data_IF_216693165093
#
_entry.id   IF_216693165093
#
_cell.length_a   1.000
_cell.length_b   1.000
_cell.length_c   1.000
_cell.angle_alpha   90.00
_cell.angle_beta   90.00
_cell.angle_gamma   90.00
#
_symmetry.space_group_name_H-M   'P 1'
#
loop_
_entity.id
_entity.type
_entity.pdbx_description
1 polymer ?
#
# COMPACT_ATOMS: atom_id res chain seq x y z
N UNK A 1 -1.40 13.60 24.58
CA UNK A 1 -0.49 12.63 23.73
C UNK A 1 -0.89 11.68 24.06
N UNK A 2 -0.90 10.90 23.16
CA UNK A 2 -1.54 9.43 23.35
C UNK A 2 -0.44 8.54 22.57
N UNK A 3 0.78 7.18 23.28
CA UNK A 3 0.84 6.73 23.25
C UNK A 3 0.38 5.36 22.31
N UNK A 4 0.68 4.59 21.32
CA UNK A 4 -0.43 3.22 21.09
C UNK A 4 0.85 2.30 20.77
N UNK A 5 0.38 0.94 21.25
CA UNK A 5 1.41 -0.07 20.69
C UNK A 5 1.18 -0.69 19.32
N UNK A 6 1.81 -1.04 18.69
CA UNK A 6 1.85 -1.61 16.84
C UNK A 6 1.56 -2.91 17.45
N UNK A 7 0.05 -3.31 16.95
CA UNK A 7 -0.09 -4.92 17.01
C UNK A 7 0.42 -5.62 15.59
N UNK A 8 1.36 -6.46 15.44
CA UNK A 8 1.82 -7.07 13.95
C UNK A 8 3.35 -6.60 13.82
N UNK A 9 3.71 -5.53 14.50
CA UNK A 9 4.69 -5.19 14.27
C UNK A 9 6.48 -5.89 14.62
N UNK A 10 6.73 -5.71 13.25
CA UNK A 10 8.50 -6.25 13.74
C UNK A 10 9.55 -4.88 14.28
N UNK A 11 10.38 -5.27 15.13
CA UNK A 11 11.10 -3.77 15.51
C UNK A 11 12.25 -4.28 14.10
N UNK A 12 12.76 -3.33 13.15
CA UNK A 12 13.70 -2.92 12.42
C UNK A 12 15.25 -3.22 12.70
N UNK A 13 15.54 -2.81 13.78
CA UNK A 13 16.51 -2.88 14.30
C UNK A 13 16.85 -4.28 15.33
N UNK A 14 16.18 -4.57 16.23
CA UNK A 14 16.38 -6.51 16.56
C UNK A 14 15.58 -7.21 16.35
N UNK A 15 14.91 -7.07 15.54
CA UNK A 15 13.40 -8.26 15.38
C UNK A 15 12.67 -9.00 16.65
N UNK A 16 12.36 -7.93 17.77
CA UNK A 16 11.09 -8.07 18.70
C UNK A 16 9.95 -7.98 17.75
N UNK A 17 8.92 -8.48 18.00
CA UNK A 17 7.62 -8.28 17.79
C UNK A 17 6.89 -7.97 18.87
N UNK A 18 5.98 -7.08 17.93
CA UNK A 18 4.87 -6.14 19.71
C UNK A 18 5.82 -4.98 20.51
N UNK A 19 6.55 -4.55 19.84
CA UNK A 19 7.66 -4.14 20.70
C UNK A 19 8.04 -2.31 20.29
N UNK A 20 7.14 -1.98 18.97
CA UNK A 20 7.03 -0.98 18.76
C UNK A 20 6.11 0.26 19.38
N UNK A 21 6.33 0.86 19.50
CA UNK A 21 4.82 2.04 20.13
C UNK A 21 5.21 2.94 19.30
N UNK A 22 3.66 3.69 19.08
CA UNK A 22 3.90 4.95 18.40
C UNK A 22 3.32 5.78 18.63
N UNK A 23 3.60 7.20 19.00
CA UNK A 23 3.45 8.66 19.50
C UNK A 23 3.28 9.57 18.21
N UNK A 24 1.64 10.33 18.52
CA UNK A 24 1.69 11.49 17.55
C UNK A 24 2.21 12.68 18.20
N UNK A 25 3.08 13.57 17.49
CA UNK A 25 3.73 14.69 17.42
C UNK A 25 3.54 15.91 16.53
N UNK A 26 3.36 17.48 16.40
CA UNK A 26 2.97 18.56 16.42
C UNK A 26 1.71 18.21 15.19
N UNK A 27 0.67 18.29 16.64
CA UNK A 27 -0.89 18.10 15.78
C UNK A 27 -1.06 16.77 15.24
N UNK A 28 -0.21 16.21 14.70
CA UNK A 28 -0.31 14.69 14.15
C UNK A 28 0.54 14.89 12.49
N UNK A 29 1.22 15.97 12.83
CA UNK A 29 2.21 16.09 11.61
C UNK A 29 2.91 15.29 11.52
N UNK A 30 3.70 14.70 12.44
CA UNK A 30 5.08 13.76 13.17
C UNK A 30 4.38 12.51 13.67
N UNK A 31 4.56 11.56 13.18
CA UNK A 31 4.69 10.33 13.95
C UNK A 31 5.47 9.91 14.49
N UNK A 32 6.04 9.76 15.44
CA UNK A 32 7.16 8.68 15.93
C UNK A 32 7.06 7.63 16.73
N UNK A 33 8.01 6.53 16.19
CA UNK A 33 7.96 4.71 16.38
C UNK A 33 9.27 4.75 17.41
N UNK A 34 8.90 4.35 18.30
CA UNK A 34 10.07 3.48 19.69
C UNK A 34 9.79 2.73 19.44
N UNK A 35 11.01 1.47 20.00
CA UNK A 35 11.16 0.25 20.43
C UNK A 35 11.37 0.27 21.77
N UNK A 36 10.27 -0.86 22.31
CA UNK A 36 10.51 -0.89 23.97
C UNK A 36 11.73 -1.69 24.84
N UNK A 37 12.45 -2.70 23.64
CA UNK A 37 13.22 -3.86 23.96
C UNK A 37 14.52 -3.17 23.63
N UNK A 38 15.13 -2.33 22.52
CA UNK A 38 16.07 -1.63 22.02
C UNK A 38 16.73 -0.67 21.88
N UNK A 39 15.40 0.33 22.50
CA UNK A 39 15.47 1.86 21.97
C UNK A 39 15.58 1.96 21.03
N UNK A 40 15.26 1.36 20.26
CA UNK A 40 15.16 2.33 18.22
C UNK A 40 14.37 2.87 18.25
N UNK A 41 14.43 4.23 17.61
CA UNK A 41 13.46 5.18 17.38
C UNK A 41 13.63 5.82 15.86
N UNK A 42 12.29 5.82 15.09
CA UNK A 42 12.11 6.44 14.06
C UNK A 42 10.69 7.45 14.01
N UNK A 43 11.56 8.45 13.30
CA UNK A 43 10.48 9.44 12.88
C UNK A 43 9.70 9.45 11.20
N UNK A 44 8.74 9.40 11.28
CA UNK A 44 7.43 9.64 10.15
C UNK A 44 6.97 10.82 9.92
N UNK A 45 7.04 11.02 9.16
CA UNK A 45 6.32 12.73 8.52
C UNK A 45 5.17 12.43 7.07
N UNK A 46 4.25 12.78 7.96
CA UNK A 46 2.95 12.67 7.12
C UNK A 46 2.76 13.45 6.37
N UNK A 47 3.65 14.16 5.70
CA UNK A 47 3.83 15.02 4.12
C UNK A 47 4.46 14.49 2.99
N UNK A 48 4.94 13.55 3.33
CA UNK A 48 5.88 12.48 2.33
C UNK A 48 5.05 11.48 1.12
N UNK A 49 3.84 11.52 1.73
CA UNK A 49 3.09 10.81 0.96
C UNK A 49 2.22 11.08 -0.44
N UNK A 50 2.31 12.49 -0.42
CA UNK A 50 2.01 13.35 -1.81
C UNK A 50 3.09 12.39 -2.85
N UNK A 51 3.48 11.51 -2.98
CA UNK A 51 4.44 10.67 -4.26
C UNK A 51 2.90 10.93 -5.61
N UNK A 52 3.41 11.65 -6.90
CA UNK A 52 2.26 11.45 -7.76
C UNK A 52 2.71 9.78 -8.22
N UNK A 53 1.42 9.47 -8.31
CA UNK A 53 1.34 7.72 -8.73
C UNK A 53 2.07 8.02 -10.18
N UNK A 54 3.43 7.13 -10.66
CA UNK A 54 3.67 6.97 -12.18
C UNK A 54 2.66 6.71 -12.61
N UNK A 55 2.13 6.98 -14.08
CA UNK A 55 1.60 6.44 -14.98
C UNK A 55 1.33 5.04 -15.21
N UNK A 56 -0.07 4.58 -15.26
CA UNK A 56 -0.15 3.18 -15.70
C UNK A 56 -0.45 3.06 -17.27
N UNK A 57 0.16 2.01 -17.35
CA UNK A 57 -0.04 1.51 -18.61
C UNK A 57 -1.56 1.69 -19.54
N UNK A 58 -2.36 1.76 -18.63
CA UNK A 58 -4.20 1.47 -18.69
C UNK A 58 -4.76 3.16 -18.98
N UNK A 59 -3.87 4.09 -18.61
CA UNK A 59 -4.33 5.33 -18.92
C UNK A 59 -4.66 5.58 -20.41
N UNK A 60 -6.26 5.56 -20.58
CA UNK A 60 -7.48 5.45 -21.74
C UNK A 60 -6.39 6.32 -22.86
N UNK A 61 -5.92 5.51 -24.06
CA UNK A 61 -6.25 5.74 -24.94
C UNK A 61 -7.76 5.18 -25.63
N UNK A 62 -8.85 6.39 -26.22
CA UNK A 62 -10.20 6.17 -26.67
C UNK A 62 -9.98 4.57 -27.23
N UNK A 63 -11.05 3.81 -26.83
CA UNK A 63 -11.26 2.69 -27.00
C UNK A 63 -12.31 2.83 -28.42
N UNK A 64 -11.64 2.55 -29.94
CA UNK A 64 -12.66 2.50 -30.52
C UNK A 64 -13.51 1.36 -30.62
N UNK A 65 -14.81 1.36 -30.57
CA UNK A 65 -15.72 0.44 -30.50
C UNK A 65 -16.26 -0.45 -31.39
N UNK A 66 -15.11 -0.75 -32.45
CA UNK A 66 -15.87 -1.23 -33.38
C UNK A 66 -15.62 -2.75 -33.05
N UNK A 67 -17.01 -3.40 -32.06
CA UNK A 67 -17.40 -4.29 -31.48
C UNK A 67 -18.02 -5.08 -33.10
N UNK A 68 -17.15 -6.15 -33.85
CA UNK A 68 -17.58 -7.20 -34.46
C UNK A 68 -18.48 -8.55 -33.84
N UNK A 69 -19.21 -8.90 -34.01
CA UNK A 69 -20.07 -10.25 -33.79
C UNK A 69 -19.31 -11.13 -34.71
N UNK A 70 -18.93 -11.98 -34.02
CA UNK A 70 -18.30 -13.33 -34.93
C UNK A 70 -19.29 -14.45 -34.72
N UNK A 71 -20.19 -14.83 -36.11
CA UNK A 71 -20.72 -15.95 -35.42
C UNK A 71 -20.16 -17.41 -35.96
N UNK A 72 -20.03 -17.94 -35.19
CA UNK A 72 -19.59 -19.58 -34.99
C UNK A 72 -20.56 -20.50 -35.36
N UNK A 73 -20.22 -20.88 -36.57
CA UNK A 73 -20.80 -22.38 -37.69
C UNK A 73 -20.72 -23.58 -37.00
N UNK A 74 -21.57 -24.22 -36.70
CA UNK A 74 -21.20 -25.20 -35.62
C UNK A 74 -20.95 -26.45 -36.72
N UNK A 75 -19.86 -27.51 -36.35
CA UNK A 75 -18.94 -27.84 -36.77
C UNK A 75 -20.33 -29.04 -37.49
N UNK A 76 -20.45 -29.77 -38.99
CA UNK A 76 -20.93 -31.05 -40.09
C UNK A 76 -20.28 -31.83 -39.35
N UNK A 77 -21.68 -33.38 -39.01
CA UNK A 77 -21.15 -34.25 -38.82
C UNK A 77 -20.56 -35.19 -39.90
N UNK A 78 -19.47 -35.34 -39.81
CA UNK A 78 -19.53 -36.39 -40.98
C UNK A 78 -20.29 -37.90 -40.87
N UNK A 79 -20.49 -38.02 -42.07
CA UNK A 79 -21.66 -39.38 -42.57
C UNK A 79 -20.98 -40.68 -42.13
#
# INVERSE_FOLDING_TARGET
MVKRFIAGAVCPSCGAKDSLRMEYMNDGADMVRDCVDCGFTDTLNAEASSATLPGTRVEAAPRDDDRQVIRIMPPTKPK
#
